data_IF_019883602697
#
_entry.id   IF_019883602697
#
_cell.length_a   1.000
_cell.length_b   1.000
_cell.length_c   1.000
_cell.angle_alpha   90.00
_cell.angle_beta   90.00
_cell.angle_gamma   90.00
#
_symmetry.space_group_name_H-M   'P 1'
#
loop_
_entity.id
_entity.type
_entity.pdbx_description
1 polymer ?
#
# COMPACT_ATOMS: atom_id res chain seq x y z
N UNK A 1 -8.28 -3.56 1.26
CA UNK A 1 -7.63 -5.11 1.70
C UNK A 1 -6.14 -3.99 2.58
N UNK A 2 -5.64 -4.98 3.81
CA UNK A 2 -5.04 -4.72 4.39
C UNK A 2 -3.47 -5.36 4.59
N UNK A 3 -3.33 -6.50 4.15
CA UNK A 3 -2.40 -7.75 4.43
C UNK A 3 -3.09 -9.08 3.06
N UNK A 4 -2.10 -9.88 2.66
CA UNK A 4 -2.18 -10.98 2.16
C UNK A 4 -1.81 -12.25 2.99
N UNK A 5 -2.24 -13.40 2.90
CA UNK A 5 -2.31 -14.19 3.60
C UNK A 5 -2.05 -15.62 2.33
N UNK A 6 -0.87 -16.08 2.35
CA UNK A 6 -0.87 -17.31 1.68
C UNK A 6 -0.57 -18.34 2.33
N UNK A 7 -1.41 -19.56 1.61
CA UNK A 7 -1.76 -20.73 2.66
C UNK A 7 -0.94 -21.95 1.58
N UNK A 8 -0.22 -22.28 1.70
CA UNK A 8 0.75 -23.92 1.71
C UNK A 8 0.18 -24.49 1.70
N UNK A 9 -0.83 -25.52 0.19
CA UNK A 9 -0.94 -26.79 0.88
C UNK A 9 -0.17 -27.45 0.71
N UNK A 10 -0.19 -28.83 0.96
CA UNK A 10 0.56 -30.30 1.67
C UNK A 10 0.97 -30.59 -0.18
N UNK A 11 1.76 -30.40 -0.30
CA UNK A 11 2.61 -30.49 -1.74
C UNK A 11 4.43 -30.81 -1.67
N UNK A 12 4.40 -31.85 -1.97
CA UNK A 12 6.13 -31.97 -2.20
C UNK A 12 7.16 -31.32 -3.27
N UNK A 13 7.66 -29.94 -3.04
CA UNK A 13 8.47 -29.28 -4.22
C UNK A 13 9.94 -28.81 -2.86
N UNK A 14 10.78 -27.87 -4.19
CA UNK A 14 12.16 -27.42 -3.79
C UNK A 14 12.16 -26.26 -3.65
N UNK A 15 12.64 -25.32 -3.18
CA UNK A 15 12.72 -23.87 -3.98
C UNK A 15 11.77 -22.98 -3.66
N UNK A 16 10.84 -21.65 -3.98
CA UNK A 16 10.10 -21.30 -3.88
C UNK A 16 10.21 -20.48 -2.61
N UNK A 17 10.94 -20.08 -1.97
CA UNK A 17 10.90 -19.27 -1.34
C UNK A 17 10.33 -17.54 -1.07
N UNK A 18 9.42 -17.35 -0.76
CA UNK A 18 8.90 -15.92 -0.48
C UNK A 18 9.85 -15.07 0.65
N UNK A 19 10.56 -14.39 0.26
CA UNK A 19 11.28 -12.84 0.42
C UNK A 19 10.15 -11.82 0.92
N UNK A 20 10.00 -11.82 1.89
CA UNK A 20 9.55 -10.54 2.22
C UNK A 20 10.15 -9.04 3.11
N UNK A 21 10.21 -7.79 2.35
CA UNK A 21 10.64 -6.54 2.90
C UNK A 21 10.51 -5.62 3.06
N UNK A 22 10.67 -5.34 4.52
CA UNK A 22 10.10 -3.89 4.91
C UNK A 22 11.24 -2.93 5.52
N UNK A 23 11.08 -1.87 5.84
CA UNK A 23 11.71 -0.78 6.36
C UNK A 23 13.36 -1.46 6.46
N UNK A 24 14.01 -2.01 5.89
CA UNK A 24 15.21 -2.34 5.47
C UNK A 24 15.25 -3.77 6.56
N UNK A 25 14.38 -4.62 6.39
CA UNK A 25 14.23 -5.78 7.30
C UNK A 25 13.66 -6.97 6.24
N UNK A 26 14.53 -7.82 6.25
CA UNK A 26 14.17 -8.90 5.50
C UNK A 26 13.77 -10.11 6.25
N UNK A 27 13.24 -10.81 5.71
CA UNK A 27 12.56 -12.04 6.17
C UNK A 27 12.36 -12.95 4.76
N UNK A 28 12.75 -14.11 5.05
CA UNK A 28 12.83 -15.45 4.41
C UNK A 28 12.13 -16.56 4.78
N UNK A 29 10.96 -16.82 4.27
CA UNK A 29 10.23 -18.19 4.13
C UNK A 29 10.02 -19.05 3.22
N UNK A 30 10.20 -20.36 4.25
CA UNK A 30 10.52 -21.70 3.06
C UNK A 30 9.36 -22.21 3.43
N UNK A 31 8.09 -22.56 2.10
CA UNK A 31 7.28 -23.45 2.47
C UNK A 31 7.42 -25.03 2.28
N UNK A 32 8.52 -25.37 1.79
CA UNK A 32 9.34 -26.51 1.04
C UNK A 32 9.41 -27.78 2.58
N UNK A 33 10.28 -26.90 3.76
CA UNK A 33 9.97 -27.13 5.00
C UNK A 33 9.52 -28.51 5.59
N UNK A 34 8.00 -27.95 5.08
CA UNK A 34 7.12 -29.21 5.89
C UNK A 34 6.12 -29.35 4.97
N UNK A 35 6.27 -28.93 4.09
CA UNK A 35 5.21 -29.17 2.58
C UNK A 35 4.40 -30.43 1.99
N UNK A 36 5.59 -31.33 2.86
CA UNK A 36 5.60 -33.01 2.21
C UNK A 36 4.32 -33.79 3.10
N UNK A 37 3.72 -33.22 4.13
CA UNK A 37 3.30 -33.66 5.54
C UNK A 37 2.09 -32.74 6.13
N UNK A 38 2.35 -31.56 6.35
CA UNK A 38 1.60 -30.20 6.96
C UNK A 38 1.11 -28.73 5.97
N UNK A 39 0.08 -28.16 6.43
CA UNK A 39 -0.02 -27.06 6.04
C UNK A 39 0.62 -25.91 6.50
N UNK A 40 1.27 -25.11 5.80
CA UNK A 40 1.83 -24.32 6.17
C UNK A 40 1.50 -22.50 5.87
N UNK A 41 1.59 -21.21 6.61
CA UNK A 41 1.22 -20.53 6.00
C UNK A 41 2.06 -19.47 6.20
N UNK A 42 2.09 -18.24 5.51
CA UNK A 42 2.45 -16.48 5.22
C UNK A 42 1.42 -15.81 5.79
N UNK A 43 1.65 -14.78 6.33
CA UNK A 43 0.92 -13.16 6.15
C UNK A 43 2.03 -12.12 6.08
N UNK A 44 1.72 -11.23 5.48
CA UNK A 44 2.23 -9.40 5.02
C UNK A 44 1.38 -8.95 4.99
N UNK A 45 1.40 -7.21 5.13
CA UNK A 45 0.73 -6.21 5.30
C UNK A 45 0.77 -5.65 3.39
N UNK A 46 0.52 -4.43 3.02
CA UNK A 46 0.34 -4.43 1.53
C UNK A 46 1.54 -3.73 1.10
N UNK A 47 2.26 -3.16 2.01
CA UNK A 47 3.22 -2.38 2.43
C UNK A 47 4.41 -3.07 2.12
N UNK A 48 3.98 -3.82 2.50
CA UNK A 48 5.46 -5.26 2.79
C UNK A 48 5.63 -5.48 0.83
N UNK A 49 7.23 -5.50 0.62
CA UNK A 49 7.87 -6.22 -0.44
C UNK A 49 7.95 -6.93 -0.40
N UNK A 50 7.45 -8.14 -1.74
CA UNK A 50 7.35 -9.66 -1.87
C UNK A 50 7.79 -10.17 -2.43
N UNK A 51 8.73 -11.02 -2.97
CA UNK A 51 9.10 -11.77 -3.77
C UNK A 51 9.31 -13.60 -3.80
N UNK A 52 8.43 -14.17 -5.06
CA UNK A 52 8.85 -15.48 -4.69
C UNK A 52 10.05 -15.94 -5.84
N UNK A 53 11.20 -17.00 -5.20
CA UNK A 53 11.68 -17.34 -6.04
C UNK A 53 10.99 -18.76 -6.64
N UNK A 54 11.71 -19.36 -7.77
CA UNK A 54 11.42 -20.21 -8.39
C UNK A 54 11.75 -21.29 -8.18
N UNK A 55 10.72 -22.19 -8.23
CA UNK A 55 10.41 -24.06 -8.05
C UNK A 55 11.62 -24.74 -8.80
N UNK A 56 12.41 -25.17 -7.87
CA UNK A 56 13.61 -25.72 -8.54
C UNK A 56 12.60 -27.52 -8.50
N UNK A 57 12.17 -27.76 -7.92
CA UNK A 57 11.67 -29.27 -8.14
C UNK A 57 10.07 -29.13 -7.65
N UNK A 58 9.15 -30.51 -7.92
CA UNK A 58 8.12 -31.04 -7.62
C UNK A 58 6.77 -29.56 -7.90
N UNK A 59 5.83 -29.81 -6.96
CA UNK A 59 4.62 -28.56 -7.16
C UNK A 59 4.57 -27.68 -6.17
N UNK A 60 3.98 -26.79 -6.41
CA UNK A 60 3.76 -25.95 -4.87
C UNK A 60 2.27 -25.34 -5.21
N UNK A 61 1.57 -25.98 -4.40
CA UNK A 61 0.21 -25.34 -4.48
C UNK A 61 -0.38 -24.36 -3.32
N UNK A 62 -0.35 -23.14 -3.51
CA UNK A 62 -0.54 -21.96 -2.80
C UNK A 62 -1.95 -21.27 -2.99
N UNK A 63 -2.79 -21.21 -1.90
CA UNK A 63 -4.52 -20.65 -1.75
C UNK A 63 -3.60 -19.31 -1.32
N UNK A 64 -4.12 -17.43 -1.91
CA UNK A 64 -3.74 -16.31 -1.87
C UNK A 64 -4.96 -15.88 -1.73
N UNK A 65 -4.96 -15.27 -0.34
CA UNK A 65 -6.06 -14.74 -0.36
C UNK A 65 -5.80 -12.73 0.35
N UNK A 66 -6.68 -12.01 -0.15
CA UNK A 66 -6.60 -10.66 0.20
C UNK A 66 -7.55 -10.28 1.59
N UNK A 67 -6.82 -9.84 2.55
CA UNK A 67 -7.29 -10.20 4.01
C UNK A 67 -7.95 -8.05 4.14
N UNK A 68 -9.25 -8.28 4.72
CA UNK A 68 -10.05 -7.29 4.28
C UNK A 68 -10.33 -6.95 5.98
N UNK A 69 -9.72 -5.75 6.65
CA UNK A 69 -10.28 -5.22 7.87
C UNK A 69 -11.58 -4.51 8.17
N UNK A 70 -12.74 -5.17 8.91
CA UNK A 70 -14.26 -4.33 8.76
C UNK A 70 -13.97 -3.62 9.96
N UNK A 71 -12.98 -3.40 11.25
CA UNK A 71 -13.22 -2.79 12.00
C UNK A 71 -13.03 -1.26 12.05
N UNK A 72 -13.89 -1.04 12.82
CA UNK A 72 -14.74 0.51 12.80
C UNK A 72 -13.72 1.13 14.14
N UNK A 73 -13.04 1.97 14.03
CA UNK A 73 -11.90 2.76 15.08
C UNK A 73 -10.76 3.27 15.00
N UNK A 74 -9.97 4.27 14.79
CA UNK A 74 -10.29 5.78 15.97
C UNK A 74 -9.14 6.86 15.35
N UNK A 75 -9.66 8.08 15.39
CA UNK A 75 -9.24 9.22 14.12
C UNK A 75 -7.55 9.81 15.19
N UNK A 76 -6.70 9.72 14.54
CA UNK A 76 -5.83 10.63 14.82
C UNK A 76 -6.18 12.23 13.64
N UNK A 77 -6.19 13.54 14.18
CA UNK A 77 -6.60 14.87 14.21
C UNK A 77 -4.93 15.60 13.66
N UNK A 78 -4.64 15.33 12.58
CA UNK A 78 -3.85 16.67 12.07
C UNK A 78 -4.27 17.53 11.85
N UNK A 79 -4.25 18.88 12.21
CA UNK A 79 -4.49 20.32 11.08
C UNK A 79 -3.13 20.62 10.85
N UNK A 80 -3.23 20.49 9.42
CA UNK A 80 -1.78 21.54 9.15
C UNK A 80 -2.66 23.23 9.17
N UNK A 81 -1.93 23.81 10.19
CA UNK A 81 -1.94 24.97 10.23
C UNK A 81 -1.15 26.22 9.25
N UNK A 82 -1.44 26.93 8.59
CA UNK A 82 -1.30 27.76 7.31
C UNK A 82 -1.89 29.04 7.27
N UNK A 83 -1.21 30.07 8.43
CA UNK A 83 -1.39 31.28 8.07
C UNK A 83 -2.72 32.23 7.72
N UNK A 84 -3.76 32.22 7.79
CA UNK A 84 -4.22 33.47 8.12
C UNK A 84 -5.16 33.97 7.01
N UNK A 85 -5.41 33.06 5.94
CA UNK A 85 -6.12 33.32 5.16
C UNK A 85 -6.91 31.89 4.54
N UNK A 86 -8.38 32.23 4.63
CA UNK A 86 -9.03 30.41 4.48
C UNK A 86 -8.46 29.97 2.82
N UNK A 87 -7.34 29.07 3.19
CA UNK A 87 -7.19 28.58 2.31
C UNK A 87 -8.16 27.97 1.07
N UNK A 88 -8.34 28.04 -0.20
CA UNK A 88 -9.14 28.22 -1.30
C UNK A 88 -9.20 26.64 -1.23
N UNK A 89 -8.84 25.64 -0.90
CA UNK A 89 -8.28 23.96 -0.36
C UNK A 89 -7.88 23.59 0.26
N UNK A 90 -8.62 22.63 0.89
CA UNK A 90 -7.92 21.63 2.05
C UNK A 90 -7.24 20.27 1.70
N UNK A 91 -5.80 19.97 1.96
CA UNK A 91 -5.63 18.80 1.06
C UNK A 91 -5.45 17.69 2.90
N UNK A 92 -5.67 16.56 2.61
CA UNK A 92 -5.37 15.47 3.74
C UNK A 92 -4.74 14.62 3.03
N UNK A 93 -3.71 14.27 2.99
CA UNK A 93 -2.71 12.76 2.65
C UNK A 93 -3.66 11.74 3.52
N UNK A 94 -3.72 10.73 2.54
CA UNK A 94 -4.57 8.95 2.92
C UNK A 94 -3.08 8.59 3.40
N UNK A 95 -3.78 7.52 4.32
CA UNK A 95 -2.11 6.81 4.73
C UNK A 95 -1.97 5.67 4.14
N UNK A 96 -2.66 5.23 2.81
CA UNK A 96 -2.41 4.29 2.04
C UNK A 96 -2.21 4.77 1.04
N UNK A 97 -1.50 4.20 0.17
CA UNK A 97 -1.13 4.51 -1.29
C UNK A 97 -2.59 4.23 -2.06
N UNK A 98 -2.81 4.59 -3.19
CA UNK A 98 -4.33 4.04 -3.83
C UNK A 98 -3.76 4.11 -5.22
N UNK A 99 -4.22 3.32 -6.24
CA UNK A 99 -4.00 3.59 -7.66
C UNK A 99 -5.67 4.14 -7.89
N UNK A 100 -5.29 4.90 -9.25
CA UNK A 100 -6.74 5.39 -10.04
C UNK A 100 -8.36 4.05 -9.82
N UNK A 101 -7.70 3.50 -10.39
CA UNK A 101 -9.07 2.24 -10.32
C UNK A 101 -9.08 1.84 -8.49
N UNK A 102 -8.45 2.15 -7.29
CA UNK A 102 -8.86 2.12 -6.50
C UNK A 102 -9.11 3.00 -5.38
N UNK A 103 -8.84 3.63 -6.33
CA UNK A 103 -9.34 5.74 -5.81
C UNK A 103 -11.10 5.94 -5.36
N UNK A 104 -11.85 5.33 -4.66
CA UNK A 104 -12.95 5.42 -4.31
C UNK A 104 -13.16 5.66 -3.35
N UNK A 105 -14.41 5.83 -2.83
CA UNK A 105 -14.97 5.38 -1.29
C UNK A 105 -15.30 4.27 -0.70
N UNK A 106 -15.54 3.63 -1.44
CA UNK A 106 -16.17 2.14 -1.35
C UNK A 106 -14.69 1.34 -1.14
N UNK A 107 -13.59 1.80 -1.61
CA UNK A 107 -12.26 0.81 -2.45
C UNK A 107 -11.50 1.84 -0.56
N UNK A 108 -11.23 2.67 -0.26
CA UNK A 108 -10.77 3.40 0.57
C UNK A 108 -10.78 2.37 2.07
N UNK A 109 -9.45 2.34 2.39
CA UNK A 109 -9.29 1.32 3.56
C UNK A 109 -8.89 1.64 5.50
N UNK A 110 -9.40 1.16 6.04
CA UNK A 110 -8.99 1.49 7.71
C UNK A 110 -9.57 2.92 7.88
N UNK A 111 -8.58 3.45 7.93
CA UNK A 111 -8.49 5.18 8.65
C UNK A 111 -8.86 6.17 7.30
N UNK A 112 -8.38 5.84 6.18
CA UNK A 112 -8.71 6.73 5.43
C UNK A 112 -10.33 6.99 5.19
N UNK A 113 -10.65 5.55 5.03
CA UNK A 113 -12.20 5.39 4.61
C UNK A 113 -13.17 6.51 5.81
N UNK A 114 -12.38 6.06 7.02
CA UNK A 114 -13.02 6.90 7.98
C UNK A 114 -13.18 8.41 7.72
N UNK A 115 -12.45 8.72 7.91
CA UNK A 115 -11.43 10.51 7.33
C UNK A 115 -12.24 10.80 6.45
N UNK A 116 -12.09 10.54 5.14
CA UNK A 116 -13.20 10.70 4.01
C UNK A 116 -14.51 10.76 4.47
N UNK A 117 -15.24 9.72 4.87
CA UNK A 117 -16.98 9.81 5.31
C UNK A 117 -16.74 10.83 6.34
N UNK A 118 -16.10 11.27 7.34
CA UNK A 118 -16.16 12.33 8.30
C UNK A 118 -16.38 13.70 7.43
N UNK A 119 -15.08 13.65 6.60
CA UNK A 119 -14.73 15.19 6.23
C UNK A 119 -16.29 15.07 4.93
N UNK A 120 -17.29 13.70 4.53
CA UNK A 120 -18.10 13.96 3.85
C UNK A 120 -19.30 14.57 4.71
N UNK A 121 -19.44 14.31 5.65
CA UNK A 121 -20.68 14.61 6.46
C UNK A 121 -20.54 15.90 7.03
N UNK A 122 -18.79 16.60 7.30
CA UNK A 122 -18.87 18.21 8.20
C UNK A 122 -18.95 18.67 6.78
N UNK A 123 -18.71 18.19 5.44
CA UNK A 123 -18.39 19.20 4.30
C UNK A 123 -20.17 19.48 3.91
N UNK A 124 -21.05 18.98 4.11
CA UNK A 124 -22.39 19.36 4.16
C UNK A 124 -22.73 20.05 4.72
N UNK A 125 -22.05 20.32 5.98
CA UNK A 125 -22.08 21.84 7.11
C UNK A 125 -21.22 23.01 6.91
N UNK A 126 -20.62 22.93 5.89
CA UNK A 126 -19.64 23.93 5.33
C UNK A 126 -19.88 24.46 4.10
N UNK A 127 -20.70 23.88 3.37
CA UNK A 127 -20.82 23.61 1.80
C UNK A 127 -19.43 24.01 0.80
N UNK A 128 -18.56 22.75 1.75
CA UNK A 128 -17.34 22.48 0.77
C UNK A 128 -17.37 21.27 -0.15
N UNK A 129 -16.74 21.33 -1.27
CA UNK A 129 -16.65 20.29 -2.35
C UNK A 129 -15.72 18.99 -1.93
N UNK A 130 -15.96 17.72 -1.86
CA UNK A 130 -14.54 17.17 -1.42
C UNK A 130 -14.88 15.78 -2.43
N UNK A 131 -13.71 16.02 -2.83
CA UNK A 131 -12.60 14.86 -4.26
C UNK A 131 -11.45 14.13 -3.62
N UNK A 132 -11.85 12.64 -3.96
CA UNK A 132 -10.12 12.05 -3.64
C UNK A 132 -9.45 12.86 -4.92
N UNK A 133 -8.29 12.27 -4.79
CA UNK A 133 -6.92 12.76 -5.83
C UNK A 133 -5.81 11.56 -5.42
N UNK A 134 -5.14 11.63 -6.65
CA UNK A 134 -3.54 10.72 -7.18
C UNK A 134 -2.47 12.30 -6.81
N UNK A 135 -1.69 11.69 -6.28
CA UNK A 135 -0.57 12.26 -5.94
C UNK A 135 0.71 11.47 -6.97
N UNK A 136 1.36 12.16 -7.69
CA UNK A 136 3.05 11.39 -8.12
C UNK A 136 3.95 12.12 -7.66
N UNK A 137 4.56 11.69 -6.90
CA UNK A 137 6.26 12.09 -6.55
C UNK A 137 6.96 11.89 -7.58
N UNK A 138 7.47 12.60 -8.31
CA UNK A 138 8.82 12.30 -9.33
C UNK A 138 10.20 13.11 -8.40
N UNK A 139 11.47 11.89 -8.42
CA UNK A 139 12.22 11.94 -7.91
C UNK A 139 13.56 12.27 -9.20
N UNK A 140 14.38 12.99 -9.18
CA UNK A 140 15.58 13.48 -10.32
C UNK A 140 16.59 13.06 -9.52
N UNK A 141 17.73 12.28 -9.76
CA UNK A 141 19.25 12.35 -9.58
C UNK A 141 20.61 11.79 -10.18
N UNK A 142 21.49 11.96 -10.01
CA UNK A 142 22.85 11.23 -10.51
C UNK A 142 22.64 9.57 -10.70
N UNK A 143 22.89 9.11 -11.73
CA UNK A 143 23.01 7.68 -11.39
C UNK A 143 24.36 7.14 -11.47
N UNK A 144 25.65 7.21 -11.01
CA UNK A 144 26.87 5.88 -11.00
C UNK A 144 26.50 4.95 -11.66
N UNK A 145 27.53 4.77 -12.67
CA UNK A 145 27.58 3.32 -13.25
C UNK A 145 28.74 2.51 -12.67
N UNK A 146 29.27 2.04 -11.98
CA UNK A 146 30.13 1.65 -10.67
C UNK A 146 29.35 0.46 -9.79
N UNK A 147 28.34 0.93 -9.41
CA UNK A 147 27.52 0.41 -8.57
C UNK A 147 26.32 -0.10 -9.02
N UNK A 148 25.95 -1.36 -9.44
CA UNK A 148 25.13 -2.28 -9.78
C UNK A 148 23.32 -1.66 -8.66
N UNK A 149 23.88 -1.78 -7.69
CA UNK A 149 22.82 -1.31 -6.81
C UNK A 149 21.88 0.12 -7.21
N UNK A 150 20.75 -0.49 -7.35
CA UNK A 150 19.90 0.73 -8.27
C UNK A 150 19.59 2.06 -7.22
N UNK A 151 20.47 2.89 -6.42
CA UNK A 151 20.16 3.60 -5.20
C UNK A 151 20.61 4.85 -6.23
N UNK A 152 19.29 6.01 -6.08
CA UNK A 152 19.98 7.39 -6.64
C UNK A 152 21.08 7.91 -5.04
N UNK A 153 21.85 7.94 -6.19
CA UNK A 153 23.30 8.83 -5.19
C UNK A 153 22.91 10.53 -4.61
N UNK A 154 22.47 11.04 -5.96
CA UNK A 154 22.32 12.02 -5.20
C UNK A 154 20.63 12.51 -5.94
N UNK A 155 20.10 12.91 -4.74
CA UNK A 155 19.32 13.51 -4.79
C UNK A 155 18.63 14.98 -5.27
N UNK A 156 18.43 15.68 -6.80
CA UNK A 156 18.71 16.59 -7.39
C UNK A 156 17.49 17.79 -7.01
N UNK A 157 16.63 16.70 -7.70
CA UNK A 157 14.69 17.59 -7.46
C UNK A 157 14.36 16.93 -6.99
N UNK A 158 13.53 17.43 -6.48
CA UNK A 158 11.88 16.37 -5.86
C UNK A 158 10.29 17.31 -6.10
N UNK A 159 9.82 16.48 -6.86
CA UNK A 159 8.74 17.39 -7.32
C UNK A 159 7.15 16.70 -6.94
N UNK A 160 5.66 17.23 -6.12
CA UNK A 160 4.70 16.43 -6.48
C UNK A 160 3.79 17.38 -7.67
N UNK A 161 3.20 16.11 -8.51
CA UNK A 161 2.42 16.29 -9.12
C UNK A 161 1.16 16.11 -8.87
N UNK A 162 -0.16 16.80 -9.14
CA UNK A 162 -1.68 16.06 -8.69
C UNK A 162 -1.72 15.99 -9.88
N UNK A 163 -2.33 14.53 -10.19
CA UNK A 163 -2.28 13.94 -11.61
C UNK A 163 -3.99 13.45 -11.47
N UNK A 164 -4.67 13.07 -10.84
CA UNK A 164 -6.16 13.04 -11.20
C UNK A 164 -7.27 13.01 -10.01
N UNK A 165 -8.24 13.66 -9.93
CA UNK A 165 -8.78 14.36 -9.46
C UNK A 165 -10.63 13.55 -9.75
N UNK A 166 -10.60 12.71 -8.75
CA UNK A 166 -12.18 11.92 -8.86
C UNK A 166 -12.92 12.51 -7.65
N UNK A 167 -14.32 12.27 -8.09
CA UNK A 167 -15.20 12.11 -6.90
C UNK A 167 -15.52 11.15 -6.13
N UNK A 168 -16.32 10.69 -5.05
CA UNK A 168 -16.32 9.60 -4.17
C UNK A 168 -16.48 8.29 -5.12
N UNK A 169 -17.43 8.49 -5.85
CA UNK A 169 -17.71 7.42 -6.56
C UNK A 169 -16.51 7.21 -7.61
N UNK A 170 -16.10 7.82 -7.78
CA UNK A 170 -14.55 7.19 -8.74
C UNK A 170 -14.50 8.28 -10.49
N UNK A 171 -15.41 9.07 -10.78
CA UNK A 171 -15.88 9.45 -12.09
C UNK A 171 -15.48 11.24 -11.77
#
# INVERSE_FOLDING_TARGET
>A
MFATLAICLPTEHEGGELILEHAGKRQVWNSANTSAVDLSFAAWYADVTHKVKPIASGHRLVLTYNVINDAQSRINRGVLDDGGGQPAFFCHQLSHQYTEASLKLSRLVGDDYKIVCRAFSAAESVNCMLYLATFERMISGGYDEEDFDREIIDETDEYWRLQTIVDLCGE
#
